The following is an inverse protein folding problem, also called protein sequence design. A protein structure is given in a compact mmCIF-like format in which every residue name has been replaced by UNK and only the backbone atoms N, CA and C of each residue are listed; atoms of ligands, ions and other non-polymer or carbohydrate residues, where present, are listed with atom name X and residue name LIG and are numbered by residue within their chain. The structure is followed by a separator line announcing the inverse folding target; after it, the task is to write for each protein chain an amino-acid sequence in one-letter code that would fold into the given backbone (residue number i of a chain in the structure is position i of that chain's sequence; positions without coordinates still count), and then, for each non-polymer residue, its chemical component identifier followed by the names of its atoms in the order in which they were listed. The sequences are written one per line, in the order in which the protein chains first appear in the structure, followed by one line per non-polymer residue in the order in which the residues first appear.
data_IF_099691149817
#
_entry.id   IF_099691149817
#
_cell.length_a   1.000
_cell.length_b   1.000
_cell.length_c   1.000
_cell.angle_alpha   90.00
_cell.angle_beta   90.00
_cell.angle_gamma   90.00
#
_symmetry.space_group_name_H-M   'P 1'
#
loop_
_entity.id
_entity.type
_entity.pdbx_description
1 polymer ?
#
# COMPACT_ATOMS: atom_id res chain seq x y z
N UNK A 1 -2.31 27.07 -1.48
CA UNK A 1 -1.84 25.73 -0.84
C UNK A 1 -3.28 25.42 0.86
N UNK A 2 -3.77 24.26 0.98
CA UNK A 2 -5.17 24.29 1.24
C UNK A 2 -3.89 24.03 3.10
N UNK A 3 -3.55 22.83 2.63
CA UNK A 3 -2.99 22.30 3.94
C UNK A 3 -1.25 22.40 4.08
N UNK A 4 -0.21 22.22 4.84
CA UNK A 4 0.99 21.70 5.13
C UNK A 4 1.28 20.49 5.23
N UNK A 5 0.50 19.72 5.47
CA UNK A 5 1.09 17.89 5.52
C UNK A 5 -0.17 17.26 4.78
N UNK A 6 0.59 16.45 3.63
CA UNK A 6 -0.29 15.78 2.39
C UNK A 6 0.05 14.21 2.60
N UNK A 7 -0.36 13.42 2.78
CA UNK A 7 -0.48 12.39 2.92
C UNK A 7 -1.39 11.87 2.11
N UNK A 8 -0.25 10.88 1.36
CA UNK A 8 -0.44 10.30 0.17
C UNK A 8 -0.91 8.85 0.66
N UNK A 9 -2.02 8.04 -0.33
CA UNK A 9 -1.14 6.37 -0.56
C UNK A 9 -0.85 6.37 -1.74
N UNK A 10 -0.37 5.08 -2.49
CA UNK A 10 0.36 4.89 -3.53
C UNK A 10 -0.14 4.03 -4.97
N UNK A 11 -0.69 2.80 -4.60
CA UNK A 11 -1.10 2.03 -5.32
C UNK A 11 -2.67 2.19 -6.04
N UNK A 12 -2.87 3.10 -7.25
CA UNK A 12 -4.05 3.81 -7.48
C UNK A 12 -4.08 5.17 -7.63
N UNK A 13 -3.55 5.53 -6.77
CA UNK A 13 -3.50 6.99 -6.69
C UNK A 13 -1.88 7.68 -7.46
N UNK A 14 -0.72 7.50 -6.73
CA UNK A 14 0.34 8.24 -7.46
C UNK A 14 0.78 7.10 -8.65
N UNK A 15 0.82 6.20 -8.30
CA UNK A 15 1.39 4.93 -9.11
C UNK A 15 0.03 3.93 -9.79
N UNK A 16 0.03 3.95 -11.25
CA UNK A 16 -0.78 2.82 -11.85
C UNK A 16 -0.21 1.09 -12.13
N UNK A 17 -0.50 0.60 -11.07
CA UNK A 17 -0.08 -0.92 -11.17
C UNK A 17 -0.72 -2.05 -11.57
N UNK A 18 -0.38 -2.83 -11.96
CA UNK A 18 -1.16 -4.04 -12.33
C UNK A 18 -0.45 -4.91 -12.27
N UNK A 19 -0.79 -6.35 -11.34
CA UNK A 19 -0.19 -7.54 -10.67
C UNK A 19 -1.16 -8.84 -10.53
N UNK A 20 -0.86 -10.23 -11.14
CA UNK A 20 -1.23 -11.12 -11.34
C UNK A 20 -0.82 -12.26 -10.87
N UNK A 21 -1.39 -12.61 -9.41
CA UNK A 21 -0.66 -13.33 -8.34
C UNK A 21 -1.64 -15.08 -8.62
N UNK A 22 -2.31 -15.01 -9.42
CA UNK A 22 -3.12 -16.09 -10.26
C UNK A 22 -2.84 -17.17 -11.12
N UNK A 23 -1.48 -16.24 -12.14
CA UNK A 23 -1.22 -17.09 -13.31
C UNK A 23 -0.18 -18.14 -12.79
N UNK A 24 -0.48 -18.94 -13.43
CA UNK A 24 0.50 -20.85 -13.49
C UNK A 24 2.23 -20.32 -13.76
N UNK A 25 1.94 -19.20 -14.54
CA UNK A 25 3.83 -18.90 -14.56
C UNK A 25 4.04 -18.29 -13.85
N UNK A 26 3.73 -17.48 -13.06
CA UNK A 26 4.58 -16.91 -11.92
C UNK A 26 4.86 -18.11 -10.59
N UNK A 27 3.76 -18.94 -10.55
CA UNK A 27 4.39 -20.09 -9.62
C UNK A 27 5.19 -21.27 -10.04
N UNK A 28 5.15 -21.67 -11.45
CA UNK A 28 6.34 -22.87 -12.13
C UNK A 28 7.84 -22.00 -11.75
N UNK A 29 7.75 -20.23 -12.37
CA UNK A 29 8.80 -19.42 -11.95
C UNK A 29 9.71 -19.53 -10.78
N UNK A 30 8.40 -19.71 -9.28
CA UNK A 30 9.12 -19.97 -8.15
C UNK A 30 9.34 -21.13 -7.68
N UNK A 31 8.92 -21.91 -8.22
CA UNK A 31 9.10 -23.50 -8.20
C UNK A 31 10.50 -23.58 -8.16
N UNK A 32 10.96 -23.12 -9.59
CA UNK A 32 12.09 -23.11 -9.94
C UNK A 32 13.06 -22.69 -9.16
N UNK A 33 12.70 -21.29 -8.81
CA UNK A 33 13.61 -20.56 -8.05
C UNK A 33 13.78 -20.93 -6.76
N UNK A 34 13.32 -21.61 -5.93
CA UNK A 34 13.43 -22.23 -4.84
C UNK A 34 13.65 -23.10 -4.75
N UNK A 35 13.79 -24.04 -5.19
CA UNK A 35 14.76 -24.81 -5.76
C UNK A 35 16.24 -24.46 -6.34
N UNK A 36 16.63 -23.40 -7.52
CA UNK A 36 17.40 -23.35 -7.56
C UNK A 36 18.23 -22.75 -6.24
N UNK A 37 17.64 -21.56 -5.65
CA UNK A 37 18.69 -20.79 -4.66
C UNK A 37 18.28 -21.35 -3.28
N UNK A 38 17.53 -22.17 -3.17
CA UNK A 38 17.49 -22.91 -1.78
C UNK A 38 17.68 -24.44 -1.59
N UNK A 39 17.51 -25.25 -2.67
CA UNK A 39 16.80 -26.34 -2.62
C UNK A 39 15.80 -26.83 -2.09
N UNK A 40 15.13 -26.18 -2.37
CA UNK A 40 13.51 -26.31 -1.87
C UNK A 40 12.33 -26.76 -2.77
N UNK A 41 11.94 -28.22 -2.78
CA UNK A 41 11.33 -28.44 -3.90
C UNK A 41 10.01 -28.59 -4.05
N UNK A 42 9.45 -28.20 -4.76
CA UNK A 42 7.86 -27.62 -5.18
C UNK A 42 6.54 -27.85 -6.16
N UNK A 43 6.06 -28.62 -6.55
CA UNK A 43 5.16 -28.52 -7.53
C UNK A 43 4.39 -27.52 -7.15
N UNK A 44 4.33 -26.78 -8.58
CA UNK A 44 4.11 -24.92 -8.58
C UNK A 44 2.35 -24.88 -8.60
N UNK A 45 1.54 -26.27 -8.52
CA UNK A 45 0.25 -25.36 -8.05
C UNK A 45 0.06 -26.41 -6.28
N UNK A 46 1.12 -26.89 -5.57
CA UNK A 46 1.48 -27.08 -4.12
C UNK A 46 1.79 -26.02 -3.48
N UNK A 47 2.86 -24.96 -4.16
CA UNK A 47 3.56 -23.85 -3.48
C UNK A 47 2.63 -23.16 -3.78
N UNK A 48 1.69 -22.41 -5.03
CA UNK A 48 0.71 -21.70 -4.89
C UNK A 48 -0.33 -22.05 -3.56
N UNK A 49 -1.29 -22.89 -3.66
CA UNK A 49 -1.87 -23.66 -2.28
C UNK A 49 -1.13 -22.92 -0.80
N UNK A 50 -0.31 -24.22 -0.50
CA UNK A 50 0.77 -23.41 0.65
C UNK A 50 1.09 -22.25 0.77
N UNK A 51 1.56 -21.95 -0.10
CA UNK A 51 1.36 -20.12 0.17
C UNK A 51 0.46 -19.14 0.40
N UNK A 52 -0.83 -19.51 -0.32
CA UNK A 52 -2.44 -18.83 0.19
C UNK A 52 -2.66 -19.41 1.25
N UNK A 53 -2.57 -20.47 1.87
CA UNK A 53 -2.83 -21.18 3.46
C UNK A 53 -1.96 -20.41 4.50
N UNK A 54 -0.49 -20.06 4.34
CA UNK A 54 0.08 -19.66 5.20
C UNK A 54 -0.36 -18.14 5.45
N UNK A 55 -0.31 -17.44 4.05
CA UNK A 55 -0.45 -15.74 4.53
C UNK A 55 -2.23 -15.95 5.18
N UNK A 56 -2.75 -16.44 4.94
CA UNK A 56 -3.94 -16.97 6.01
C UNK A 56 -4.17 -17.14 7.26
N UNK A 57 -3.47 -18.20 7.45
CA UNK A 57 -2.53 -18.34 8.93
C UNK A 57 -2.19 -17.53 9.32
N UNK A 58 -0.77 -16.70 8.91
CA UNK A 58 -0.16 -15.62 9.29
C UNK A 58 -1.14 -14.51 10.38
N UNK A 59 -2.20 -14.00 9.10
CA UNK A 59 -3.00 -12.83 9.01
C UNK A 59 -4.23 -13.22 10.51
N UNK A 60 -4.34 -14.38 10.21
CA UNK A 60 -5.58 -14.79 11.55
C UNK A 60 -4.57 -14.92 12.99
N UNK A 61 -3.44 -15.12 13.22
CA UNK A 61 -2.26 -15.25 14.12
C UNK A 61 -1.73 -13.98 14.55
N UNK A 62 -1.31 -13.35 13.39
CA UNK A 62 -1.43 -11.53 13.81
C UNK A 62 -2.90 -10.76 14.18
N UNK A 63 -4.19 -11.01 13.91
CA UNK A 63 -5.17 -10.31 14.86
C UNK A 63 -5.04 -11.04 15.80
N UNK A 64 -4.93 -12.13 16.26
CA UNK A 64 -5.11 -12.60 17.47
C UNK A 64 -4.01 -11.67 18.60
N UNK A 65 -2.71 -11.79 18.03
CA UNK A 65 -1.82 -10.85 18.77
C UNK A 65 -1.56 -9.56 18.64
N UNK A 66 -2.18 -8.66 17.81
CA UNK A 66 -2.27 -7.44 17.78
C UNK A 66 -3.67 -6.61 18.35
N UNK A 67 -4.90 -7.45 18.24
CA UNK A 67 -6.21 -7.15 18.60
C UNK A 67 -6.91 -6.62 17.12
N UNK A 68 -6.25 -6.31 16.03
CA UNK A 68 -6.26 -5.14 14.73
C UNK A 68 -7.59 -6.25 13.92
N UNK A 69 -8.66 -5.42 13.80
CA UNK A 69 -9.48 -6.00 12.80
C UNK A 69 -8.81 -6.14 10.68
N UNK A 70 -8.42 -5.27 10.85
CA UNK A 70 -7.19 -4.62 9.88
C UNK A 70 -5.82 -5.50 10.28
N UNK A 71 -5.39 -6.70 10.13
CA UNK A 71 -3.93 -7.12 10.12
C UNK A 71 -3.19 -6.91 8.84
N UNK A 72 -1.93 -6.57 8.86
CA UNK A 72 -1.12 -6.40 7.91
C UNK A 72 -0.11 -7.65 8.18
N UNK A 73 0.24 -8.91 7.43
CA UNK A 73 1.57 -9.45 7.70
C UNK A 73 2.60 -9.05 7.21
N UNK A 74 4.01 -9.32 7.40
CA UNK A 74 5.05 -9.48 6.79
C UNK A 74 5.34 -10.45 5.46
N UNK A 75 5.28 -10.45 4.37
CA UNK A 75 5.07 -12.07 3.17
C UNK A 75 6.60 -12.36 3.55
N UNK A 76 7.75 -12.01 3.97
CA UNK A 76 8.98 -12.34 4.20
C UNK A 76 8.51 -13.98 5.59
N UNK A 77 7.37 -13.55 5.63
CA UNK A 77 7.44 -14.98 7.12
C UNK A 77 6.53 -15.49 6.18
N UNK A 78 5.89 -15.73 5.44
CA UNK A 78 4.96 -16.58 4.75
C UNK A 78 6.36 -17.49 3.68
N UNK A 79 7.17 -16.58 2.87
CA UNK A 79 8.22 -16.92 2.42
C UNK A 79 9.13 -17.91 3.19
N UNK A 80 9.85 -17.26 4.51
CA UNK A 80 10.87 -17.95 5.14
C UNK A 80 10.31 -19.54 5.43
N UNK A 81 8.65 -19.54 5.93
CA UNK A 81 8.15 -20.74 6.15
C UNK A 81 8.16 -22.01 4.96
N UNK A 82 8.03 -21.23 3.64
CA UNK A 82 8.08 -22.31 2.38
C UNK A 82 9.68 -22.78 2.07
N UNK A 83 10.52 -21.26 2.34
CA UNK A 83 12.00 -22.49 2.14
C UNK A 83 12.57 -23.11 3.00
N UNK A 84 12.08 -23.51 4.00
CA UNK A 84 12.39 -24.27 5.42
C UNK A 84 14.15 -24.40 5.11
N UNK A 85 14.74 -23.70 4.97
CA UNK A 85 16.01 -23.46 5.07
C UNK A 85 16.63 -22.11 5.37
N UNK A 86 17.91 -21.69 5.88
CA UNK A 86 18.32 -20.81 6.31
C UNK A 86 18.01 -19.44 5.07
N UNK A 87 17.94 -18.52 5.06
CA UNK A 87 17.64 -17.27 4.54
C UNK A 87 18.48 -16.28 4.75
N UNK A 88 19.30 -15.28 4.53
CA UNK A 88 19.57 -14.23 4.60
C UNK A 88 18.72 -12.72 4.23
N UNK A 89 18.40 -11.96 4.61
CA UNK A 89 17.74 -10.76 4.12
C UNK A 89 18.07 -10.20 3.25
N UNK A 90 19.29 -9.93 2.10
CA UNK A 90 19.45 -9.88 1.07
C UNK A 90 18.65 -11.23 0.12
N UNK A 91 18.73 -12.26 0.01
CA UNK A 91 18.11 -13.45 -0.48
C UNK A 91 16.60 -13.43 -0.05
N UNK A 92 16.00 -12.71 0.88
CA UNK A 92 14.73 -12.53 0.75
C UNK A 92 13.96 -11.24 0.18
N UNK A 93 15.11 -10.32 0.06
CA UNK A 93 14.47 -9.42 -0.36
C UNK A 93 14.93 -9.98 -2.06
N UNK A 94 16.23 -10.28 -2.75
CA UNK A 94 15.48 -10.61 -3.81
C UNK A 94 14.54 -11.45 -4.10
N UNK A 95 14.41 -12.91 -3.55
CA UNK A 95 13.05 -13.32 -3.72
C UNK A 95 12.12 -12.72 -3.44
N UNK A 96 11.46 -11.91 -2.53
CA UNK A 96 10.02 -10.88 -2.93
C UNK A 96 10.50 -9.89 -4.16
N UNK A 97 11.54 -9.67 -4.52
CA UNK A 97 11.60 -8.77 -5.59
C UNK A 97 11.46 -9.76 -7.18
N UNK A 98 12.31 -11.02 -7.44
CA UNK A 98 11.69 -11.87 -8.31
C UNK A 98 10.30 -11.82 -8.41
N UNK A 99 9.42 -12.11 -6.93
CA UNK A 99 8.40 -12.51 -7.36
C UNK A 99 7.16 -11.67 -7.61
N UNK A 100 7.58 -10.60 -6.91
CA UNK A 100 6.61 -9.06 -7.31
C UNK A 100 6.68 -8.95 -8.83
N UNK A 101 7.94 -8.89 -9.39
CA UNK A 101 8.17 -8.38 -11.00
C UNK A 101 8.10 -9.78 -11.58
N UNK A 102 7.95 -10.95 -11.44
CA UNK A 102 7.12 -11.88 -11.97
C UNK A 102 5.70 -11.82 -12.09
N UNK A 103 5.03 -11.19 -11.19
CA UNK A 103 3.45 -11.20 -10.63
C UNK A 103 2.96 -9.65 -11.41
N UNK A 104 4.13 -8.57 -11.38
CA UNK A 104 3.60 -7.20 -12.30
C UNK A 104 3.87 -7.13 -13.57
N UNK A 105 2.63 -6.95 -14.91
CA UNK A 105 2.65 -6.59 -15.95
C UNK A 105 2.83 -4.83 -15.99
N UNK A 106 2.03 -4.43 -15.23
CA UNK A 106 2.47 -2.58 -14.94
C UNK A 106 2.86 -1.67 -14.38
N UNK A 107 3.88 -0.91 -14.33
CA UNK A 107 4.17 -0.25 -13.06
C UNK A 107 4.64 1.12 -13.86
N UNK A 108 3.53 2.28 -13.40
CA UNK A 108 3.51 3.67 -14.78
C UNK A 108 3.18 4.64 -13.47
N UNK A 109 3.55 5.64 -13.50
CA UNK A 109 3.06 6.98 -12.32
C UNK A 109 2.09 7.50 -13.00
N UNK A 110 1.12 8.00 -12.48
CA UNK A 110 -0.24 8.65 -12.96
C UNK A 110 0.55 9.90 -13.85
N UNK A 111 -0.24 10.58 -14.94
CA UNK A 111 0.20 12.21 -15.10
C UNK A 111 0.17 13.23 -13.95
N UNK A 112 1.33 13.91 -13.73
CA UNK A 112 1.01 14.86 -12.88
C UNK A 112 1.71 14.66 -11.89
N UNK A 113 2.07 13.34 -11.31
CA UNK A 113 2.56 13.35 -9.77
C UNK A 113 3.94 13.85 -9.74
N UNK A 114 4.57 14.11 -10.26
CA UNK A 114 6.17 14.50 -9.64
C UNK A 114 5.58 15.98 -9.64
N UNK A 115 5.21 16.72 -10.93
CA UNK A 115 5.03 17.67 -10.80
C UNK A 115 4.15 18.31 -9.49
N UNK A 116 3.09 17.84 -9.12
CA UNK A 116 2.25 18.25 -7.75
C UNK A 116 3.29 17.97 -6.48
N UNK A 117 3.57 16.49 -6.87
CA UNK A 117 4.40 16.60 -5.52
C UNK A 117 5.88 17.55 -5.17
N UNK A 118 6.24 17.93 -5.83
CA UNK A 118 7.41 18.96 -6.41
C UNK A 118 6.53 20.27 -5.64
N UNK A 119 6.10 20.64 -6.33
CA UNK A 119 4.49 21.73 -5.83
C UNK A 119 4.33 21.98 -4.45
N UNK A 120 4.16 21.09 -4.18
CA UNK A 120 3.90 21.19 -2.59
C UNK A 120 5.37 21.12 -1.55
N UNK A 121 6.19 20.87 -2.06
CA UNK A 121 7.09 20.92 -1.44
C UNK A 121 7.77 22.02 -1.70
N UNK A 122 7.86 22.69 -2.91
CA UNK A 122 8.35 24.01 -3.14
C UNK A 122 7.45 25.28 -2.37
N UNK A 123 6.18 24.67 -1.90
CA UNK A 123 5.46 25.56 -1.01
C UNK A 123 6.11 25.40 0.43
N UNK A 124 6.41 24.86 0.75
CA UNK A 124 6.96 24.61 2.22
C UNK A 124 6.33 23.30 2.85
N UNK A 125 5.17 22.64 1.87
CA UNK A 125 4.08 21.45 2.45
C UNK A 125 5.21 20.31 2.91
N UNK A 126 4.47 19.28 3.32
CA UNK A 126 5.04 18.29 3.55
C UNK A 126 4.64 17.04 3.22
N UNK A 127 5.51 16.13 2.29
CA UNK A 127 4.25 14.89 2.07
C UNK A 127 4.84 13.87 2.45
N UNK A 128 4.23 12.92 2.73
CA UNK A 128 4.33 11.65 3.62
C UNK A 128 3.54 10.39 2.99
N UNK A 129 4.01 9.27 2.76
CA UNK A 129 3.13 8.13 2.13
C UNK A 129 2.34 7.35 3.38
N UNK A 130 1.21 6.93 3.01
CA UNK A 130 0.91 5.80 3.73
C UNK A 130 0.11 4.83 2.95
N UNK A 131 0.84 3.83 2.90
CA UNK A 131 0.43 2.57 1.64
C UNK A 131 0.08 1.19 2.59
N UNK A 132 -1.44 0.64 1.83
CA UNK A 132 -1.31 -0.75 2.05
C UNK A 132 -0.40 -1.73 1.40
N UNK A 133 0.80 -1.81 1.95
CA UNK A 133 1.97 -2.50 0.87
C UNK A 133 2.53 -3.53 2.00
N UNK A 134 3.31 -4.35 1.16
CA UNK A 134 4.97 -4.87 1.53
C UNK A 134 6.05 -4.42 1.27
N UNK A 135 6.40 -4.11 2.16
CA UNK A 135 8.05 -3.06 2.01
C UNK A 135 9.13 -3.70 1.08
N UNK A 136 8.96 -5.26 1.25
CA UNK A 136 10.21 -5.84 0.26
C UNK A 136 9.77 -5.83 -1.31
N UNK A 137 8.34 -5.25 -1.63
CA UNK A 137 7.46 -4.69 -3.16
C UNK A 137 7.80 -3.84 -3.46
N UNK A 138 7.77 -2.44 -2.40
CA UNK A 138 7.48 -1.09 -2.28
C UNK A 138 8.54 -0.17 -2.61
N UNK A 139 9.61 -0.86 -1.85
CA UNK A 139 10.83 -0.01 -2.08
C UNK A 139 11.27 0.33 -3.75
N UNK A 140 11.56 -0.77 -4.08
CA UNK A 140 11.61 -1.36 -5.48
C UNK A 140 11.14 0.18 -6.29
N UNK A 141 9.70 -0.78 -6.27
CA UNK A 141 8.50 0.47 -7.45
C UNK A 141 8.62 2.02 -7.08
N UNK A 142 9.00 2.25 -5.31
CA UNK A 142 9.12 3.81 -5.19
C UNK A 142 10.71 4.20 -6.21
N UNK A 143 11.94 3.29 -6.07
CA UNK A 143 12.87 3.76 -7.07
C UNK A 143 12.61 3.38 -8.54
N UNK A 144 12.10 2.86 -9.05
CA UNK A 144 11.80 2.74 -10.20
C UNK A 144 11.11 3.71 -10.98
N UNK A 145 9.96 4.01 -10.10
CA UNK A 145 8.79 5.49 -10.36
C UNK A 145 9.38 6.24 -9.79
N UNK A 146 10.89 6.75 -9.52
CA UNK A 146 11.73 7.99 -8.91
C UNK A 146 10.47 8.72 -8.06
N UNK A 147 10.02 7.98 -6.89
CA UNK A 147 8.88 8.68 -6.31
C UNK A 147 9.47 9.37 -5.18
N UNK A 148 10.69 8.20 -4.67
CA UNK A 148 11.42 8.13 -3.28
C UNK A 148 11.86 9.35 -2.52
N UNK A 149 12.25 10.52 -3.18
CA UNK A 149 13.10 11.38 -2.80
C UNK A 149 11.94 12.73 -2.68
N UNK A 150 10.82 12.53 -3.35
CA UNK A 150 9.40 13.53 -2.99
C UNK A 150 8.82 12.98 -1.09
N UNK A 151 9.45 12.02 -0.56
CA UNK A 151 8.39 11.93 0.40
C UNK A 151 9.78 12.58 1.95
N UNK A 152 8.85 13.21 3.05
CA UNK A 152 9.41 13.62 4.28
C UNK A 152 9.58 12.19 5.09
N UNK A 153 8.84 10.83 4.76
CA UNK A 153 8.96 9.60 5.47
C UNK A 153 7.26 9.10 4.60
N UNK A 154 7.87 7.25 4.71
CA UNK A 154 7.29 6.76 4.20
C UNK A 154 6.77 5.37 5.26
N UNK A 155 5.68 5.07 4.98
CA UNK A 155 4.64 4.72 6.08
C UNK A 155 4.17 3.15 5.34
N UNK A 156 4.40 2.05 5.46
CA UNK A 156 4.03 0.87 4.99
C UNK A 156 3.45 -0.24 6.04
N UNK A 157 2.35 -0.60 5.57
CA UNK A 157 1.29 -1.48 6.34
C UNK A 157 2.31 -2.29 6.82
N UNK A 158 2.80 -3.19 5.97
CA UNK A 158 3.59 -4.36 6.77
C UNK A 158 4.34 -4.31 7.89
N UNK A 159 5.13 -2.77 7.27
CA UNK A 159 6.17 -2.57 8.69
C UNK A 159 5.33 -2.74 10.25
N UNK A 160 4.26 -1.47 9.95
CA UNK A 160 3.18 -1.44 11.31
C UNK A 160 2.47 -3.05 11.99
N UNK A 161 2.52 -4.06 10.55
CA UNK A 161 1.76 -4.84 11.27
C UNK A 161 0.16 -4.60 11.39
N UNK A 162 -0.35 -3.76 10.71
CA UNK A 162 -1.65 -3.18 10.62
C UNK A 162 -1.94 -2.35 9.21
N UNK A 163 -3.06 -2.19 8.94
CA UNK A 163 -3.18 -1.42 7.19
C UNK A 163 -4.53 -0.71 7.72
N UNK A 164 -4.81 0.37 6.98
CA UNK A 164 -6.00 1.30 6.56
C UNK A 164 -7.05 0.15 6.39
N UNK A 165 -7.89 0.59 6.83
CA UNK A 165 -8.83 2.17 7.10
C UNK A 165 -8.60 2.10 9.43
N UNK A 166 -7.91 1.10 9.48
CA UNK A 166 -7.66 0.98 10.93
C UNK A 166 -6.72 2.36 11.26
N UNK A 167 -7.66 3.10 12.06
CA UNK A 167 -7.19 4.52 12.09
C UNK A 167 -5.76 4.51 13.10
N UNK A 168 -5.23 3.42 13.82
CA UNK A 168 -4.17 3.05 14.46
C UNK A 168 -2.72 3.58 13.58
N UNK A 169 -2.70 3.17 12.47
CA UNK A 169 -1.87 2.94 11.49
C UNK A 169 -1.38 4.67 10.73
N UNK A 170 -2.36 5.19 10.63
CA UNK A 170 -2.61 7.01 10.40
C UNK A 170 -1.91 7.64 11.85
N UNK A 171 -2.82 6.97 12.78
CA UNK A 171 -1.94 7.87 14.21
C UNK A 171 -0.80 7.67 14.43
N UNK A 172 -0.21 6.88 14.11
CA UNK A 172 1.42 6.48 14.34
C UNK A 172 2.28 7.33 13.40
N UNK A 173 1.52 7.86 12.12
CA UNK A 173 2.03 9.16 11.56
C UNK A 173 2.45 9.95 12.04
N UNK A 174 1.30 10.57 12.37
CA UNK A 174 0.74 11.73 13.25
C UNK A 174 1.63 11.75 14.59
N UNK A 175 1.34 11.19 15.03
CA UNK A 175 2.03 11.09 16.28
C UNK A 175 3.36 11.44 15.95
N UNK A 176 4.16 10.37 15.23
CA UNK A 176 5.66 10.57 14.99
C UNK A 176 6.53 12.44 14.45
N UNK A 177 5.27 12.49 13.44
CA UNK A 177 5.71 14.45 12.91
C UNK A 177 4.49 15.20 13.62
N UNK A 178 4.37 14.78 14.48
CA UNK A 178 3.35 15.94 15.63
C UNK A 178 2.39 16.27 14.61
N UNK A 179 1.62 16.18 13.53
CA UNK A 179 0.68 16.61 12.79
C UNK A 179 -0.27 17.14 13.14
N UNK A 180 -0.48 18.60 13.13
CA UNK A 180 -1.67 19.12 13.56
C UNK A 180 -3.06 18.79 12.49
N UNK A 181 -3.75 17.92 12.77
CA UNK A 181 -5.12 17.56 11.76
C UNK A 181 -5.89 18.49 11.16
N UNK A 182 -6.21 19.55 11.69
CA UNK A 182 -6.29 20.52 10.43
C UNK A 182 -5.49 21.34 9.78
N UNK A 183 -4.39 21.13 10.04
CA UNK A 183 -3.62 21.31 8.61
C UNK A 183 -3.09 19.85 7.87
N UNK A 184 -3.32 18.69 8.08
CA UNK A 184 -3.40 17.58 7.15
C UNK A 184 -4.87 17.50 6.39
N UNK A 185 -4.31 16.28 5.51
CA UNK A 185 -5.21 15.74 4.61
C UNK A 185 -4.79 14.83 3.84
N UNK A 186 -5.48 13.43 4.26
CA UNK A 186 -5.03 12.12 3.31
C UNK A 186 -5.89 12.29 1.94
N UNK A 187 -4.89 11.68 0.94
CA UNK A 187 -5.16 11.99 -0.35
C UNK A 187 -5.47 10.38 -1.06
N UNK A 188 -6.26 9.94 -1.21
CA UNK A 188 -6.25 8.18 -2.23
C UNK A 188 -7.13 7.91 -3.16
N UNK A 189 -7.39 6.87 -3.73
CA UNK A 189 -7.95 6.19 -4.54
C UNK A 189 -9.24 5.02 -4.03
N UNK A 190 -8.82 4.77 -2.57
CA UNK A 190 -9.73 3.60 -2.12
C UNK A 190 -11.06 4.14 -0.98
N UNK A 191 -12.06 4.41 -1.12
CA UNK A 191 -12.68 4.80 0.00
C UNK A 191 -12.53 3.86 1.25
N UNK A 192 -12.59 2.89 1.57
CA UNK A 192 -13.42 2.32 2.53
C UNK A 192 -11.96 2.64 3.25
N UNK A 193 -10.71 2.25 2.56
CA UNK A 193 -9.13 2.53 2.61
C UNK A 193 -8.77 4.07 3.45
N UNK A 194 -8.86 5.00 2.65
CA UNK A 194 -7.90 6.04 2.45
C UNK A 194 -9.06 7.03 3.21
N UNK A 195 -10.39 7.01 2.76
CA UNK A 195 -11.25 7.91 3.39
C UNK A 195 -11.79 7.51 4.80
N UNK A 196 -11.75 6.14 5.08
CA UNK A 196 -12.08 5.48 5.94
C UNK A 196 -10.60 5.37 6.76
N UNK A 197 -9.69 5.48 7.08
CA UNK A 197 -8.55 5.63 7.82
C UNK A 197 -8.75 7.32 8.08
N UNK A 198 -8.63 8.16 6.93
CA UNK A 198 -8.83 9.72 7.38
C UNK A 198 -10.06 10.18 8.58
N UNK A 199 -11.21 9.36 8.37
CA UNK A 199 -12.53 9.54 9.07
C UNK A 199 -11.90 9.24 10.63
N UNK A 200 -11.75 7.97 10.52
CA UNK A 200 -10.66 7.34 12.06
C UNK A 200 -10.82 8.45 13.01
N UNK A 201 -9.57 8.95 12.25
CA UNK A 201 -8.73 9.97 13.23
C UNK A 201 -9.12 11.68 12.84
N UNK A 202 -10.01 11.63 12.28
CA UNK A 202 -10.72 12.88 12.53
C UNK A 202 -10.22 14.00 11.04
N UNK A 203 -9.21 13.26 10.17
CA UNK A 203 -8.80 14.34 9.30
C UNK A 203 -9.59 14.48 8.00
N UNK A 204 -9.41 15.46 6.81
CA UNK A 204 -10.07 15.92 5.96
C UNK A 204 -9.29 14.66 4.84
N UNK A 205 -10.01 14.52 3.98
CA UNK A 205 -9.82 13.49 3.12
C UNK A 205 -9.63 14.00 1.68
N UNK A 206 -8.89 13.95 0.76
CA UNK A 206 -8.89 14.15 -0.76
C UNK A 206 -9.43 12.40 -1.59
N UNK A 207 -10.29 11.89 -2.00
CA UNK A 207 -10.86 11.31 -3.21
C UNK A 207 -10.31 11.36 -4.14
N UNK A 208 -9.60 10.53 -5.23
CA UNK A 208 -9.15 10.51 -6.19
C UNK A 208 -9.95 9.47 -7.12
N UNK A 209 -10.74 9.93 -8.17
CA UNK A 209 -11.44 8.31 -8.70
C UNK A 209 -10.69 7.88 -10.03
N UNK A 210 -9.58 7.59 -9.88
CA UNK A 210 -8.71 6.80 -10.50
C UNK A 210 -9.15 5.78 -11.30
N UNK A 211 -10.21 4.67 -10.61
CA UNK A 211 -10.74 4.26 -11.49
C UNK A 211 -12.07 3.89 -12.19
N UNK A 212 -12.53 5.39 -12.17
CA UNK A 212 -13.66 5.91 -12.65
C UNK A 212 -14.95 4.96 -11.77
N UNK A 213 -14.89 4.58 -11.08
CA UNK A 213 -16.16 4.53 -9.57
C UNK A 213 -17.39 5.43 -9.98
N UNK A 214 -18.62 4.53 -10.12
CA UNK A 214 -19.90 5.20 -9.98
C UNK A 214 -20.02 5.62 -8.95
N UNK A 215 -21.13 6.85 -8.96
CA UNK A 215 -21.55 7.41 -8.02
C UNK A 215 -22.13 6.48 -6.30
N UNK A 216 -22.60 5.41 -7.03
CA UNK A 216 -23.46 4.33 -6.32
C UNK A 216 -22.76 3.78 -5.59
N UNK A 217 -21.57 2.99 -6.25
CA UNK A 217 -20.58 2.65 -5.35
C UNK A 217 -19.68 3.24 -4.28
N UNK A 218 -19.58 5.06 -4.52
CA UNK A 218 -18.83 6.02 -4.04
C UNK A 218 -19.39 6.28 -2.70
N UNK A 219 -20.76 6.21 -2.49
CA UNK A 219 -21.91 6.81 -1.52
C UNK A 219 -21.89 5.43 -0.99
N UNK A 220 -22.13 3.89 -1.39
CA UNK A 220 -21.79 2.87 -0.45
C UNK A 220 -20.77 2.84 0.61
N UNK A 221 -19.50 2.97 -0.17
CA UNK A 221 -18.52 2.60 0.25
C UNK A 221 -18.40 3.90 1.51
N UNK A 222 -18.61 5.07 1.17
CA UNK A 222 -18.74 6.38 2.09
C UNK A 222 -19.81 6.01 3.26
N UNK A 223 -20.96 5.44 3.42
CA UNK A 223 -21.49 4.75 4.13
C UNK A 223 -20.79 3.68 5.28
N UNK A 224 -19.95 3.03 4.40
CA UNK A 224 -19.75 1.82 4.95
C UNK A 224 -18.19 2.50 6.13
N UNK A 225 -17.58 3.46 5.92
CA UNK A 225 -16.34 3.76 6.53
C UNK A 225 -16.83 5.08 7.53
N UNK A 226 -17.87 5.45 7.53
CA UNK A 226 -18.68 6.15 8.42
C UNK A 226 -17.95 7.68 8.32
N UNK A 227 -17.93 8.06 6.96
CA UNK A 227 -16.93 9.20 6.92
C UNK A 227 -18.15 10.25 6.53
N UNK A 228 -17.49 11.88 7.55
CA UNK A 228 -18.60 12.86 6.53
C UNK A 228 -18.11 13.43 5.38
N UNK A 229 -18.80 13.31 4.33
CA UNK A 229 -19.30 14.13 3.44
C UNK A 229 -18.36 15.09 3.38
N UNK A 230 -19.03 16.03 3.95
CA UNK A 230 -18.36 17.37 4.26
C UNK A 230 -16.98 17.37 4.52
N UNK A 231 -16.78 16.64 4.83
CA UNK A 231 -14.65 16.03 5.06
C UNK A 231 -13.95 16.13 4.01
N UNK A 232 -14.61 15.22 2.60
CA UNK A 232 -14.04 15.05 1.73
C UNK A 232 -14.50 15.89 0.36
N UNK A 233 -12.97 16.06 -0.41
CA UNK A 233 -13.11 16.64 -1.23
C UNK A 233 -12.85 15.44 -2.30
N UNK A 234 -13.98 15.68 -3.74
CA UNK A 234 -13.90 14.48 -4.39
C UNK A 234 -13.70 15.08 -5.86
N UNK A 235 -12.15 14.56 -6.30
CA UNK A 235 -11.32 14.97 -7.81
C UNK A 235 -12.00 13.25 -8.71
N UNK A 236 -13.40 13.73 -9.32
CA UNK A 236 -14.06 12.83 -10.22
C UNK A 236 -13.70 12.14 -11.40
N UNK A 237 -12.53 12.78 -12.01
CA UNK A 237 -11.64 12.65 -13.10
C UNK A 237 -10.01 11.75 -12.61
N UNK A 238 -9.70 11.88 -11.26
CA UNK A 238 -8.18 10.92 -10.58
C UNK A 238 -7.42 11.96 -11.01
N UNK A 239 -7.92 13.42 -11.52
CA UNK A 239 -6.25 14.17 -11.79
C UNK A 239 -5.32 14.36 -10.59
N UNK A 240 -4.47 14.00 -10.18
CA UNK A 240 -3.82 14.52 -8.83
C UNK A 240 -3.76 16.40 -8.90
N UNK A 241 -3.69 16.77 -10.01
CA UNK A 241 -3.32 17.81 -10.32
C UNK A 241 -4.54 18.97 -9.70
N UNK A 242 -5.58 18.63 -9.51
CA UNK A 242 -6.54 19.10 -8.60
C UNK A 242 -6.90 18.81 -7.37
N UNK A 243 -6.02 18.42 -6.64
CA UNK A 243 -6.05 18.39 -5.13
C UNK A 243 -6.11 19.83 -4.14
N UNK A 244 -5.83 20.19 -4.91
CA UNK A 244 -5.58 22.02 -4.39
C UNK A 244 -7.20 22.91 -4.51
#
# INVERSE_FOLDING_TARGET
MKYKNYIFDLYGTLIDIHTDEDQPELWKFMAEYLEKNFGTKYDYKVLKKEYGKLCKQETEALAERNGSKHPEIKIQWVWQKLIDAPCSDEQMKDLCTAFREKSRDKLVRYEGVKETLASIKQAGGKVYLLSNAQRLFTEKELEDTELTQYFDDIFISSDMEIKKPDGAFLQQLIDKHSLVKSESVMIGNEIFADVGVAAAVGLDAIYLNTYSRSKREINHNLKRCGADINKVKFVDDGDIRKIE
#
